data_IF_714184523825
#
_entry.id   IF_714184523825
#
_cell.length_a   1.000
_cell.length_b   1.000
_cell.length_c   1.000
_cell.angle_alpha   90.00
_cell.angle_beta   90.00
_cell.angle_gamma   90.00
#
_symmetry.space_group_name_H-M   'P 1'
#
loop_
_entity.id
_entity.type
_entity.pdbx_description
1 polymer ?
#
# COMPACT_ATOMS: atom_id res chain seq x y z
N UNK A 1 6.83 0.38 5.81
CA UNK A 1 5.49 0.62 5.30
C UNK A 1 5.75 1.83 4.35
N UNK A 2 6.68 2.50 5.10
CA UNK A 2 7.15 3.98 3.90
C UNK A 2 7.60 3.72 2.69
N UNK A 3 8.51 2.98 2.35
CA UNK A 3 8.66 2.28 0.67
C UNK A 3 7.60 2.30 -0.41
N UNK A 4 6.73 1.34 0.71
CA UNK A 4 5.79 0.77 -0.39
C UNK A 4 4.66 2.18 -0.17
N UNK A 5 4.48 3.00 0.74
CA UNK A 5 3.57 4.08 0.54
C UNK A 5 4.51 4.93 -0.76
N UNK A 6 5.67 5.41 -0.96
CA UNK A 6 6.13 5.67 -1.67
C UNK A 6 6.24 5.13 -3.11
N UNK A 7 6.41 3.88 -3.29
CA UNK A 7 6.29 3.50 -4.67
C UNK A 7 4.50 2.86 -5.18
N UNK A 8 3.53 3.52 -4.18
CA UNK A 8 2.43 2.98 -4.30
C UNK A 8 1.74 3.50 -5.62
N UNK A 9 0.96 2.37 -5.92
CA UNK A 9 0.05 3.07 -7.23
C UNK A 9 -1.15 2.75 -7.12
N UNK A 10 -2.24 3.50 -7.35
CA UNK A 10 -4.05 3.89 -6.52
C UNK A 10 -4.26 2.31 -7.60
N UNK A 11 -4.87 1.49 -7.14
CA UNK A 11 -5.79 0.33 -7.60
C UNK A 11 -7.33 0.34 -8.50
N UNK A 12 -8.07 1.12 -7.18
CA UNK A 12 -9.76 1.33 -7.09
C UNK A 12 -9.54 2.86 -5.97
N UNK A 13 -10.97 3.60 -5.91
CA UNK A 13 -11.04 4.62 -5.15
C UNK A 13 -9.73 4.75 -4.97
N UNK A 14 -10.16 4.68 -3.11
CA UNK A 14 -8.94 4.71 -2.03
C UNK A 14 -7.89 3.51 -1.74
N UNK A 15 -8.08 2.51 -3.18
CA UNK A 15 -7.18 1.56 -2.28
C UNK A 15 -5.82 1.27 -3.46
N UNK A 16 -4.75 1.12 -2.52
CA UNK A 16 -3.23 1.23 -3.10
C UNK A 16 -2.79 0.02 -2.99
N UNK A 17 -1.41 -0.21 -3.81
CA UNK A 17 -0.62 -1.55 -3.79
C UNK A 17 1.04 -0.72 -3.99
N UNK A 18 1.81 -0.78 -2.91
CA UNK A 18 2.78 -0.66 -3.02
C UNK A 18 3.66 -1.88 -2.53
N UNK A 19 5.00 -1.75 -2.93
CA UNK A 19 6.02 -3.18 -3.28
C UNK A 19 7.18 -2.58 -2.44
N UNK A 20 7.36 -3.03 -1.59
CA UNK A 20 8.89 -2.92 -0.57
C UNK A 20 10.10 -2.92 -1.63
N UNK A 21 11.25 -2.81 -0.85
CA UNK A 21 12.07 -3.19 -0.95
C UNK A 21 12.79 -4.85 -1.49
N UNK A 22 12.11 -5.45 -0.36
CA UNK A 22 12.43 -7.30 -0.29
C UNK A 22 11.33 -7.46 -1.19
N UNK A 23 10.48 -7.00 -1.75
CA UNK A 23 9.45 -7.62 -2.66
C UNK A 23 8.21 -7.64 -2.24
N UNK A 24 8.17 -7.82 -0.96
CA UNK A 24 6.78 -7.81 0.06
C UNK A 24 5.87 -6.84 -0.77
N UNK A 25 4.60 -7.05 -1.43
CA UNK A 25 3.30 -6.55 -1.61
C UNK A 25 2.55 -5.93 -0.49
N UNK A 26 2.64 -4.75 -0.04
CA UNK A 26 1.32 -4.11 0.42
C UNK A 26 0.03 -3.38 0.01
N UNK A 27 -0.57 -3.81 0.10
CA UNK A 27 -2.12 -3.29 0.03
C UNK A 27 -2.27 -2.59 1.35
N UNK A 28 -2.74 -1.22 0.60
CA UNK A 28 -3.34 -0.07 2.03
C UNK A 28 -4.37 0.52 1.22
N UNK A 29 -5.38 1.41 2.22
CA UNK A 29 -6.49 1.91 2.08
C UNK A 29 -5.77 3.81 2.98
N UNK A 30 -6.25 4.46 1.91
CA UNK A 30 -6.03 6.24 2.25
C UNK A 30 -6.83 7.17 2.73
N UNK A 31 -6.86 7.65 3.43
CA UNK A 31 -8.02 8.21 3.56
C UNK A 31 -8.00 10.04 2.80
N UNK A 32 -8.55 10.47 2.46
CA UNK A 32 -8.65 11.60 1.84
C UNK A 32 -8.10 12.60 1.55
N UNK A 33 -7.41 12.92 2.72
CA UNK A 33 -5.88 13.37 2.96
C UNK A 33 -4.46 13.09 2.67
N UNK A 34 -4.84 11.85 1.99
CA UNK A 34 -3.67 11.26 1.67
C UNK A 34 -3.11 10.10 2.78
N UNK A 35 -3.24 10.19 4.11
CA UNK A 35 -2.95 9.41 5.54
C UNK A 35 -3.47 8.12 4.97
N UNK A 36 -2.83 7.23 6.01
CA UNK A 36 -3.09 5.53 5.84
C UNK A 36 -4.00 5.68 6.40
N UNK A 37 -5.26 5.31 6.07
CA UNK A 37 -6.36 4.83 7.10
C UNK A 37 -5.99 3.30 7.66
N UNK A 38 -5.30 2.26 6.62
CA UNK A 38 -4.76 1.04 6.81
C UNK A 38 -3.84 0.56 6.39
N UNK A 39 -2.83 -0.54 5.95
CA UNK A 39 -2.17 -0.89 5.34
C UNK A 39 -1.75 -2.40 5.86
N UNK A 40 -1.53 -3.81 5.20
CA UNK A 40 -1.09 -4.84 5.16
C UNK A 40 -0.32 -5.79 4.48
N UNK A 41 0.51 -6.60 4.96
CA UNK A 41 0.98 -7.15 4.00
C UNK A 41 0.81 -8.42 3.28
N UNK A 42 0.15 -8.13 1.78
CA UNK A 42 -0.15 -9.53 1.16
C UNK A 42 0.86 -10.70 0.47
N UNK A 43 0.73 -11.57 1.65
CA UNK A 43 1.27 -13.31 1.93
C UNK A 43 0.98 -13.40 0.47
N UNK A 44 1.44 -14.28 -0.43
CA UNK A 44 1.16 -15.49 -0.86
C UNK A 44 1.16 -16.59 -0.03
N UNK A 45 -0.47 -17.12 -0.10
CA UNK A 45 0.24 -18.58 0.40
C UNK A 45 0.83 -20.17 -0.39
#
# INVERSE_FOLDING_TARGET
>A
MDEAYHTRKQVRSNKYRGITSTGIKIEMYLNSDGTIATAYPLYKK
#
